data_IF_884489571485
#
_entry.id   IF_884489571485
#
_cell.length_a   1.000
_cell.length_b   1.000
_cell.length_c   1.000
_cell.angle_alpha   90.00
_cell.angle_beta   90.00
_cell.angle_gamma   90.00
#
_symmetry.space_group_name_H-M   'P 1'
#
loop_
_entity.id
_entity.type
_entity.pdbx_description
1 polymer ?
#
# COMPACT_ATOMS: atom_id res chain seq x y z
N UNK A 1 -4.02 14.34 18.42
CA UNK A 1 -5.07 14.48 17.91
C UNK A 1 -6.03 14.27 19.11
N UNK A 2 -5.74 14.00 20.16
CA UNK A 2 -6.87 14.44 21.68
C UNK A 2 -7.29 15.63 21.69
N UNK A 3 -8.29 15.62 21.91
CA UNK A 3 -9.41 16.86 21.51
C UNK A 3 -9.40 17.20 20.62
N UNK A 4 -9.44 16.48 19.43
CA UNK A 4 -9.47 16.75 18.18
C UNK A 4 -10.57 16.14 18.01
N UNK A 5 -10.81 14.70 18.34
CA UNK A 5 -11.91 13.38 18.09
C UNK A 5 -12.95 13.57 18.90
N UNK A 6 -14.27 14.02 18.36
CA UNK A 6 -15.11 14.06 19.03
C UNK A 6 -16.43 13.01 18.01
N UNK A 7 -17.71 12.71 18.96
CA UNK A 7 -18.24 11.69 18.45
C UNK A 7 -19.08 11.86 16.98
N UNK A 8 -19.06 12.96 16.14
CA UNK A 8 -19.17 13.59 14.78
C UNK A 8 -17.76 13.83 14.16
N UNK A 9 -17.12 12.94 14.67
CA UNK A 9 -15.82 12.92 14.23
C UNK A 9 -15.74 11.59 12.87
N UNK A 10 -15.19 12.16 11.48
CA UNK A 10 -15.10 10.71 10.60
C UNK A 10 -14.03 11.12 10.22
N UNK A 11 -13.43 9.57 10.54
CA UNK A 11 -11.72 9.58 10.10
C UNK A 11 -11.42 8.58 8.56
N UNK A 12 -10.31 9.09 8.18
CA UNK A 12 -9.76 8.58 6.66
C UNK A 12 -8.77 8.62 7.05
N UNK A 13 -7.57 7.05 6.46
CA UNK A 13 -6.00 7.37 6.69
C UNK A 13 -5.87 6.89 4.93
N UNK A 14 -5.24 7.76 4.60
CA UNK A 14 -4.71 7.57 3.00
C UNK A 14 -3.11 7.26 3.07
N UNK A 15 -2.04 6.52 3.99
CA UNK A 15 -1.13 6.07 3.91
C UNK A 15 -1.25 4.87 3.45
N UNK A 16 -0.18 4.19 2.48
CA UNK A 16 0.55 2.95 2.48
C UNK A 16 0.35 1.77 3.43
N UNK A 17 0.11 0.66 2.98
CA UNK A 17 -0.26 -0.42 3.79
C UNK A 17 -1.85 -0.78 4.19
N UNK A 18 -2.03 -1.19 5.44
CA UNK A 18 -3.06 -2.20 6.08
C UNK A 18 -3.07 -1.85 7.24
N UNK A 19 -2.38 -1.22 8.38
CA UNK A 19 -2.19 -1.45 9.30
C UNK A 19 -1.93 0.18 9.88
N UNK A 20 -2.65 1.18 9.91
CA UNK A 20 -2.84 2.39 10.17
C UNK A 20 -3.94 2.74 10.61
N UNK A 21 -5.09 2.11 9.76
CA UNK A 21 -6.25 2.03 10.16
C UNK A 21 -6.60 1.19 11.29
N UNK A 22 -5.70 0.05 11.76
CA UNK A 22 -5.93 -0.45 13.24
C UNK A 22 -5.47 -0.04 14.34
N UNK A 23 -3.66 1.05 13.88
CA UNK A 23 -3.56 1.87 14.65
C UNK A 23 -4.34 2.83 14.92
N UNK A 24 -5.11 3.65 14.49
CA UNK A 24 -6.31 4.53 14.79
C UNK A 24 -7.24 3.78 15.52
N UNK A 25 -8.05 2.45 15.06
CA UNK A 25 -9.15 1.93 15.40
C UNK A 25 -8.88 1.46 16.83
N UNK A 26 -7.21 1.11 16.95
CA UNK A 26 -7.07 0.60 18.58
C UNK A 26 -7.10 2.22 19.72
N UNK A 27 -7.21 3.53 19.50
CA UNK A 27 -7.25 4.35 20.07
C UNK A 27 -8.54 5.31 19.76
N UNK A 28 -9.07 4.99 18.61
CA UNK A 28 -10.68 5.66 18.20
C UNK A 28 -11.66 5.07 18.31
N UNK A 29 -11.52 3.48 18.35
CA UNK A 29 -12.76 2.90 17.59
C UNK A 29 -13.19 2.81 15.93
N UNK A 30 -13.17 1.41 15.86
CA UNK A 30 -13.47 1.64 14.50
C UNK A 30 -14.69 1.96 14.04
N UNK A 31 -15.72 2.70 14.85
CA UNK A 31 -17.23 2.55 13.94
C UNK A 31 -17.03 4.57 12.88
N UNK A 32 -16.32 5.31 13.64
CA UNK A 32 -15.65 6.30 12.75
C UNK A 32 -15.20 6.48 11.93
N UNK A 33 -14.40 5.08 11.57
CA UNK A 33 -12.97 5.02 10.76
C UNK A 33 -13.77 4.41 9.51
N UNK A 34 -13.18 4.92 8.04
CA UNK A 34 -13.35 4.67 6.73
C UNK A 34 -12.10 4.39 6.02
N UNK A 35 -12.25 2.84 5.87
CA UNK A 35 -10.80 2.24 5.16
C UNK A 35 -10.58 2.83 3.91
N UNK A 36 -9.38 3.01 3.27
CA UNK A 36 -9.33 3.93 2.00
C UNK A 36 -8.05 3.13 1.58
N UNK A 37 -7.35 4.00 -0.10
CA UNK A 37 -6.03 3.51 -0.88
C UNK A 37 -6.44 4.29 -1.60
N UNK A 38 -5.42 5.33 -1.94
CA UNK A 38 -5.32 6.08 -2.86
C UNK A 38 -4.54 5.56 -4.29
N UNK A 39 -4.87 5.79 -5.12
CA UNK A 39 -4.26 4.69 -6.23
C UNK A 39 -4.38 5.48 -7.83
N UNK A 40 -3.40 5.53 -8.84
CA UNK A 40 -3.32 6.19 -10.42
C UNK A 40 -2.42 6.79 -9.76
N UNK A 41 -2.18 7.89 -9.47
CA UNK A 41 -1.19 9.31 -8.63
C UNK A 41 -0.03 9.01 -9.39
N UNK A 42 0.64 9.81 -10.09
CA UNK A 42 2.23 10.17 -9.54
C UNK A 42 2.83 11.14 -9.29
N UNK A 43 2.47 11.61 -8.18
CA UNK A 43 2.92 12.98 -7.72
C UNK A 43 4.17 12.76 -7.05
N UNK A 44 5.18 13.68 -7.47
CA UNK A 44 6.35 14.19 -6.62
C UNK A 44 6.49 15.33 -6.09
N UNK A 45 6.81 15.51 -5.15
CA UNK A 45 7.46 16.89 -4.60
C UNK A 45 8.64 16.96 -4.05
N UNK A 46 9.51 17.51 -4.66
CA UNK A 46 10.56 18.31 -4.72
C UNK A 46 11.22 19.74 -4.17
N UNK A 47 11.75 20.11 -3.04
CA UNK A 47 11.84 21.58 -3.02
C UNK A 47 10.70 22.18 -3.04
N UNK A 48 9.58 21.77 -2.04
CA UNK A 48 8.18 22.41 -1.80
C UNK A 48 7.88 22.82 -2.89
N UNK A 49 8.21 22.00 -3.90
CA UNK A 49 6.89 21.98 -5.41
C UNK A 49 6.11 20.72 -5.62
N UNK A 50 5.03 20.54 -5.39
CA UNK A 50 4.21 19.47 -6.06
C UNK A 50 3.93 19.27 -7.46
N UNK A 51 4.53 18.31 -8.23
CA UNK A 51 4.17 18.20 -9.47
C UNK A 51 3.82 16.71 -9.25
N UNK A 52 2.51 17.06 -10.40
CA UNK A 52 2.02 15.35 -10.74
C UNK A 52 1.33 15.59 -12.41
N UNK A 53 0.92 14.58 -13.23
CA UNK A 53 0.36 14.59 -14.61
C UNK A 53 -0.87 13.78 -13.97
N UNK A 54 -1.44 12.62 -13.39
CA UNK A 54 -2.09 12.04 -12.26
C UNK A 54 -2.90 12.21 -11.13
N UNK A 55 -3.69 12.93 -10.75
CA UNK A 55 -4.05 13.32 -9.91
C UNK A 55 -4.68 11.55 -8.82
N UNK A 56 -5.05 10.87 -9.64
CA UNK A 56 -5.40 9.52 -9.12
C UNK A 56 -6.95 10.04 -8.26
N UNK A 57 -7.36 8.49 -7.73
CA UNK A 57 -8.45 8.54 -7.20
C UNK A 57 -8.27 8.38 -6.01
N UNK A 58 -9.20 7.89 -4.60
CA UNK A 58 -9.08 7.57 -3.83
C UNK A 58 -10.60 6.62 -3.37
N UNK A 59 -10.12 5.34 -3.35
CA UNK A 59 -10.59 3.88 -2.77
C UNK A 59 -11.01 4.16 -1.65
N UNK A 60 -12.70 3.74 -1.22
CA UNK A 60 -13.32 3.90 0.51
C UNK A 60 -14.12 2.78 0.35
N UNK A 61 -14.43 2.47 1.63
CA UNK A 61 -15.48 1.26 2.23
C UNK A 61 -15.33 1.31 3.80
N UNK A 62 -16.26 0.33 4.34
CA UNK A 62 -16.30 0.12 5.31
C UNK A 62 -15.45 -0.68 5.87
N UNK A 63 -14.97 -0.60 7.37
CA UNK A 63 -14.84 -1.65 7.87
C UNK A 63 -16.17 -2.31 8.50
N UNK A 64 -15.99 -3.68 8.79
CA UNK A 64 -17.30 -4.72 9.67
C UNK A 64 -18.10 -3.49 10.56
N UNK A 65 -16.62 -2.65 11.44
CA UNK A 65 -17.72 -2.08 12.45
C UNK A 65 -18.05 -0.59 12.56
N UNK A 66 -17.69 -0.25 11.18
CA UNK A 66 -17.96 1.43 10.55
C UNK A 66 -19.47 1.23 10.88
N UNK A 67 -19.92 2.60 11.07
CA UNK A 67 -21.60 3.06 11.59
C UNK A 67 -21.96 3.09 10.12
N UNK A 68 -23.09 3.40 10.14
CA UNK A 68 -23.98 3.47 8.79
C UNK A 68 -23.66 5.09 8.66
N UNK A 69 -23.76 5.08 6.91
CA UNK A 69 -24.07 6.72 6.64
C UNK A 69 -22.21 7.26 7.00
N UNK A 70 -21.17 6.65 7.54
CA UNK A 70 -20.18 7.49 7.97
C UNK A 70 -19.15 7.07 6.37
N UNK A 71 -19.16 6.25 5.49
CA UNK A 71 -18.47 6.62 4.57
C UNK A 71 -19.18 7.13 3.38
N UNK A 72 -20.58 7.29 3.46
CA UNK A 72 -21.47 8.16 2.63
C UNK A 72 -21.09 9.63 3.12
N UNK A 73 -20.62 10.14 4.38
CA UNK A 73 -20.31 11.54 4.46
C UNK A 73 -19.65 11.62 4.11
N UNK A 74 -17.89 10.67 4.00
CA UNK A 74 -16.77 11.25 3.68
C UNK A 74 -17.05 11.18 1.88
N UNK A 75 -17.61 10.13 1.53
CA UNK A 75 -17.75 10.11 -0.32
C UNK A 75 -18.90 11.23 -0.51
N UNK A 76 -19.48 12.06 0.09
CA UNK A 76 -20.10 13.64 0.02
C UNK A 76 -19.02 14.43 -0.53
N UNK A 77 -18.20 14.32 0.88
CA UNK A 77 -17.09 15.59 1.08
C UNK A 77 -16.39 15.71 -0.13
N UNK A 78 -15.52 14.65 -0.64
CA UNK A 78 -14.81 14.35 -1.94
C UNK A 78 -15.63 14.83 -2.71
N UNK A 79 -16.80 14.15 -3.14
CA UNK A 79 -17.31 14.76 -4.40
C UNK A 79 -17.78 16.51 -4.15
N UNK A 80 -18.43 17.03 -3.26
CA UNK A 80 -18.25 18.43 -2.99
C UNK A 80 -17.47 19.00 -3.41
N UNK A 81 -15.97 18.69 -3.05
CA UNK A 81 -14.81 18.75 -3.57
C UNK A 81 -13.94 18.91 -4.77
N UNK A 82 -14.88 17.61 -5.63
CA UNK A 82 -14.20 17.69 -6.69
C UNK A 82 -13.30 16.47 -6.91
N UNK A 83 -12.72 15.96 -5.49
CA UNK A 83 -11.81 14.71 -5.51
C UNK A 83 -12.12 13.47 -6.41
N UNK A 84 -11.93 12.78 -6.89
CA UNK A 84 -11.84 11.77 -7.98
C UNK A 84 -11.79 10.09 -6.34
N UNK A 85 -13.41 9.91 -6.82
CA UNK A 85 -13.51 8.68 -5.21
C UNK A 85 -14.29 7.63 -6.02
N UNK A 86 -14.50 6.42 -5.38
CA UNK A 86 -14.86 5.55 -5.32
C UNK A 86 -15.35 4.68 -4.21
N UNK A 87 -16.72 4.28 -4.03
CA UNK A 87 -17.06 3.13 -2.66
C UNK A 87 -17.08 1.96 -3.22
N UNK A 88 -16.06 0.74 -2.44
CA UNK A 88 -15.87 -0.57 -3.03
C UNK A 88 -16.80 -1.35 -1.70
N UNK A 89 -17.28 -2.08 -2.27
CA UNK A 89 -17.85 -3.05 -1.60
C UNK A 89 -17.13 -3.68 -1.14
N UNK A 90 -15.90 -4.29 -1.12
CA UNK A 90 -15.02 -4.97 -0.46
C UNK A 90 -13.28 -4.05 -0.34
N UNK A 91 -13.17 -2.70 0.28
CA UNK A 91 -12.34 -2.18 0.61
C UNK A 91 -11.16 -2.66 0.95
N UNK A 92 -10.88 -3.93 1.75
CA UNK A 92 -10.06 -5.04 2.40
C UNK A 92 -9.56 -5.56 1.49
N UNK A 93 -10.06 -6.16 0.50
CA UNK A 93 -9.87 -7.01 -0.40
C UNK A 93 -8.65 -5.83 -1.35
N UNK A 94 -9.29 -4.84 -1.56
CA UNK A 94 -8.93 -3.78 -2.21
C UNK A 94 -7.47 -3.23 -1.67
N UNK A 95 -7.19 -3.12 -0.11
CA UNK A 95 -6.17 -2.63 0.23
C UNK A 95 -5.42 -3.73 0.28
N UNK A 96 -5.71 -5.04 0.65
CA UNK A 96 -4.20 -5.51 0.62
C UNK A 96 -3.70 -6.60 -1.16
N UNK A 97 -4.63 -5.98 -2.16
CA UNK A 97 -4.53 -6.33 -3.50
C UNK A 97 -3.35 -5.23 -3.87
N UNK A 98 -3.29 -3.74 -3.09
CA UNK A 98 -2.40 -2.78 -3.35
C UNK A 98 -1.14 -3.05 -2.21
N UNK A 99 -1.28 -3.70 -0.96
CA UNK A 99 -0.03 -3.92 -0.42
C UNK A 99 0.60 -5.07 -0.99
N UNK A 100 0.28 -5.95 -1.49
CA UNK A 100 0.40 -7.36 -2.61
C UNK A 100 1.59 -6.38 -3.19
N UNK A 101 1.03 -5.40 -4.56
CA UNK A 101 2.06 -5.18 -5.54
C UNK A 101 2.80 -4.07 -5.35
N UNK A 102 2.61 -3.40 -3.54
CA UNK A 102 3.57 -2.43 -2.92
C UNK A 102 4.87 -3.04 -2.41
N UNK A 103 4.54 -4.45 -2.04
CA UNK A 103 5.56 -5.61 -1.43
C UNK A 103 6.39 -5.80 -2.38
N UNK A 104 5.98 -6.17 -3.57
CA UNK A 104 6.28 -6.37 -4.94
C UNK A 104 7.59 -5.75 -5.61
N UNK A 105 6.67 -4.66 -5.69
CA UNK A 105 7.35 -3.25 -6.99
C UNK A 105 8.37 -2.58 -6.36
N UNK A 106 7.90 -2.08 -5.06
CA UNK A 106 8.29 -1.00 -4.30
C UNK A 106 10.11 -1.63 -3.51
N UNK A 107 10.02 -2.90 -3.18
CA UNK A 107 10.76 -3.52 -2.41
C UNK A 107 11.98 -3.74 -3.33
N UNK A 108 11.80 -3.87 -4.34
CA UNK A 108 12.60 -5.01 -5.92
C UNK A 108 12.91 -3.89 -6.02
N UNK A 109 12.46 -2.50 -6.42
CA UNK A 109 13.11 -0.95 -7.04
C UNK A 109 13.80 -0.62 -5.94
N UNK A 110 13.36 -0.80 -4.77
CA UNK A 110 14.54 -0.16 -3.45
C UNK A 110 16.12 -0.71 -3.71
N UNK A 111 15.64 -2.30 -4.13
CA UNK A 111 17.07 -3.20 -3.61
C UNK A 111 17.88 -3.11 -4.68
N UNK A 112 17.04 -3.49 -6.04
CA UNK A 112 18.08 -3.50 -7.37
C UNK A 112 18.54 -1.94 -7.88
N UNK A 113 17.09 -0.92 -7.52
CA UNK A 113 17.42 0.29 -8.32
C UNK A 113 16.53 0.01 -9.50
N UNK A 114 15.88 0.59 -10.11
CA UNK A 114 15.44 0.77 -11.52
C UNK A 114 14.35 1.78 -11.23
N UNK A 115 13.77 1.39 -12.41
CA UNK A 115 11.57 1.95 -13.26
C UNK A 115 11.23 0.86 -12.77
N UNK A 116 9.86 1.16 -13.04
CA UNK A 116 8.79 0.56 -13.81
C UNK A 116 8.99 -0.45 -15.06
N UNK A 117 9.68 0.04 -16.13
CA UNK A 117 10.05 -0.07 -17.01
C UNK A 117 11.11 -1.58 -16.82
N UNK A 118 11.74 -2.02 -15.73
CA UNK A 118 13.22 -2.75 -15.37
C UNK A 118 12.32 -3.55 -14.55
N UNK A 119 11.21 -3.67 -14.07
CA UNK A 119 10.69 -4.08 -12.92
C UNK A 119 10.41 -5.45 -13.45
N UNK A 120 9.99 -5.87 -14.42
CA UNK A 120 9.27 -7.11 -14.73
C UNK A 120 10.92 -7.88 -15.55
N UNK A 121 11.90 -7.08 -15.95
CA UNK A 121 13.13 -7.72 -16.70
C UNK A 121 13.26 -9.37 -15.96
N UNK A 122 13.44 -9.85 -17.45
CA UNK A 122 13.56 -11.89 -16.96
C UNK A 122 14.74 -11.49 -16.26
N UNK A 123 14.75 -12.64 -15.19
CA UNK A 123 15.64 -13.30 -13.84
C UNK A 123 15.17 -13.49 -12.82
N UNK A 124 16.50 -12.97 -12.49
CA UNK A 124 16.27 -12.79 -10.47
C UNK A 124 15.48 -11.83 -10.24
N UNK A 125 15.25 -10.49 -10.64
CA UNK A 125 14.98 -9.63 -10.27
C UNK A 125 13.26 -9.80 -10.48
N UNK A 126 12.92 -10.24 -11.76
CA UNK A 126 11.50 -10.59 -11.59
C UNK A 126 10.58 -11.46 -10.73
N UNK A 127 11.56 -12.73 -10.73
CA UNK A 127 11.25 -14.03 -9.27
C UNK A 127 11.47 -13.14 -8.21
N UNK A 128 12.32 -12.32 -7.80
CA UNK A 128 12.41 -11.68 -6.10
C UNK A 128 10.80 -11.20 -6.41
N UNK A 129 10.61 -10.13 -7.33
CA UNK A 129 8.69 -9.19 -7.17
C UNK A 129 7.86 -10.40 -6.97
N UNK A 130 7.53 -11.40 -8.10
CA UNK A 130 6.46 -12.38 -7.98
C UNK A 130 6.73 -13.48 -6.79
N UNK A 131 7.53 -13.80 -6.40
CA UNK A 131 8.03 -14.43 -5.28
C UNK A 131 7.56 -13.66 -3.44
N UNK A 132 7.63 -12.38 -3.82
CA UNK A 132 7.29 -11.11 -2.67
C UNK A 132 5.58 -11.38 -2.77
N UNK A 133 5.32 -10.72 -4.34
CA UNK A 133 3.70 -10.76 -3.84
C UNK A 133 3.00 -11.86 -3.45
N UNK A 134 3.53 -13.27 -4.16
CA UNK A 134 2.64 -14.79 -3.56
C UNK A 134 3.37 -14.75 -2.10
N UNK A 135 3.65 -14.57 -1.72
CA UNK A 135 4.10 -14.58 -0.21
C UNK A 135 3.36 -13.74 0.94
N UNK A 136 2.85 -12.22 0.29
CA UNK A 136 1.92 -11.60 0.83
C UNK A 136 0.46 -11.98 0.38
N UNK A 137 0.10 -12.74 -1.04
CA UNK A 137 -0.98 -13.65 -0.87
C UNK A 137 -1.66 -14.51 -0.31
N UNK A 138 -0.07 -15.29 0.16
CA UNK A 138 -0.95 -16.31 0.99
C UNK A 138 -1.20 -15.72 2.35
N UNK A 139 -0.33 -14.55 3.14
CA UNK A 139 -0.53 -14.09 4.44
C UNK A 139 -1.83 -13.59 4.16
N UNK A 140 -2.33 -12.50 3.02
CA UNK A 140 -3.85 -12.35 2.70
C UNK A 140 -4.93 -13.30 3.02
N UNK A 141 -4.51 -14.27 2.21
CA UNK A 141 -5.15 -15.59 3.03
C UNK A 141 -5.55 -16.02 3.88
N UNK A 142 -4.66 -15.88 5.21
CA UNK A 142 -4.60 -16.81 5.90
C UNK A 142 -5.47 -15.13 6.95
N UNK A 143 -5.03 -14.18 6.50
CA UNK A 143 -6.13 -12.98 7.47
C UNK A 143 -8.01 -13.17 7.12
N UNK A 144 -7.90 -13.89 5.72
CA UNK A 144 -9.52 -14.14 5.55
C UNK A 144 -9.84 -13.21 4.01
N UNK A 145 -8.62 -12.84 3.76
CA UNK A 145 -8.93 -11.90 2.46
C UNK A 145 -8.54 -13.03 1.20
N UNK A 146 -9.57 -13.31 0.75
CA UNK A 146 -9.65 -14.28 -0.80
C UNK A 146 -8.96 -13.76 -1.62
N UNK A 147 -7.42 -13.42 -1.82
CA UNK A 147 -6.38 -12.97 -2.81
C UNK A 147 -6.21 -14.49 -3.85
N UNK A 148 -6.81 -14.16 -5.11
CA UNK A 148 -6.30 -14.81 -6.33
C UNK A 148 -4.85 -14.95 -6.95
N UNK A 149 -4.55 -16.33 -8.34
CA UNK A 149 -3.43 -16.02 -8.77
C UNK A 149 -3.88 -14.74 -9.82
N UNK A 150 -5.02 -15.03 -10.26
CA UNK A 150 -5.58 -13.58 -10.82
C UNK A 150 -5.45 -12.31 -11.06
N UNK A 151 -5.60 -12.32 -9.56
CA UNK A 151 -5.22 -10.90 -8.71
C UNK A 151 -3.85 -10.59 -8.88
N UNK A 152 -2.79 -11.32 -8.59
CA UNK A 152 -1.67 -11.25 -8.53
C UNK A 152 -0.92 -11.38 -10.16
N UNK A 153 -1.53 -11.75 -10.82
CA UNK A 153 -1.11 -11.42 -12.65
C UNK A 153 -1.97 -9.78 -12.95
N UNK A 154 -3.15 -10.05 -12.69
CA UNK A 154 -3.97 -8.53 -12.87
C UNK A 154 -2.75 -7.37 -12.16
N UNK A 155 -1.77 -7.10 -11.30
CA UNK A 155 -1.24 -6.45 -10.57
C UNK A 155 0.47 -6.60 -11.32
N UNK A 156 0.77 -7.39 -11.81
CA UNK A 156 1.84 -7.40 -12.79
C UNK A 156 1.66 -6.92 -14.42
N UNK A 157 0.55 -7.60 -14.93
CA UNK A 157 0.37 -6.60 -15.59
C UNK A 157 0.02 -4.95 -15.81
N UNK A 158 -0.50 -4.32 -14.49
CA UNK A 158 -0.69 -3.14 -13.89
C UNK A 158 0.55 -2.34 -14.22
N UNK A 159 1.47 -2.85 -13.58
CA UNK A 159 2.82 -2.60 -13.40
C UNK A 159 3.81 -2.71 -14.89
N UNK A 160 3.36 -3.88 -16.12
CA UNK A 160 3.59 -3.17 -17.15
C UNK A 160 3.24 -2.53 -17.91
N UNK A 161 2.11 -1.67 -17.79
CA UNK A 161 1.89 -0.95 -18.28
C UNK A 161 1.88 0.78 -17.74
N UNK A 162 2.67 0.70 -16.50
CA UNK A 162 2.92 2.19 -16.07
C UNK A 162 4.04 2.56 -16.71
N UNK A 163 4.10 3.94 -16.66
CA UNK A 163 4.97 4.37 -17.31
C UNK A 163 6.76 3.72 -17.03
N UNK A 164 6.95 3.88 -18.47
CA UNK A 164 8.38 2.60 -17.83
C UNK A 164 9.81 3.44 -17.59
N UNK A 165 9.42 5.06 -17.55
CA UNK A 165 10.84 5.84 -17.10
C UNK A 165 9.94 6.14 -15.60
N UNK A 166 8.61 5.74 -14.92
CA UNK A 166 8.71 6.26 -14.12
C UNK A 166 9.30 5.17 -12.76
N UNK A 167 9.47 5.78 -11.24
CA UNK A 167 9.95 5.32 -10.13
C UNK A 167 8.73 4.57 -9.16
N UNK A 168 8.56 3.51 -8.31
CA UNK A 168 8.13 3.81 -7.31
C UNK A 168 8.14 4.45 -5.96
N UNK A 169 7.96 4.75 -4.87
CA UNK A 169 7.93 5.60 -3.85
C UNK A 169 9.50 5.11 -3.57
N UNK A 170 9.46 3.68 -3.15
CA UNK A 170 10.86 3.61 -2.20
C UNK A 170 12.11 3.06 -2.65
N UNK A 171 12.10 3.29 -4.16
CA UNK A 171 12.66 4.18 -5.36
C UNK A 171 13.64 5.21 -5.71
N UNK A 172 12.63 5.92 -5.27
CA UNK A 172 12.40 7.32 -5.53
C UNK A 172 13.61 7.74 -3.43
N UNK A 173 12.77 7.31 -2.70
CA UNK A 173 13.53 7.29 -1.56
C UNK A 173 14.78 7.02 -1.12
N UNK A 174 15.44 5.75 -1.67
CA UNK A 174 16.63 5.36 -1.82
C UNK A 174 17.51 6.41 -2.64
N UNK A 175 17.02 7.10 -3.53
CA UNK A 175 18.05 8.07 -4.31
C UNK A 175 18.52 9.04 -4.09
N UNK A 176 16.72 9.91 -2.75
CA UNK A 176 16.92 10.76 -1.77
C UNK A 176 17.71 10.61 -0.25
N UNK A 177 17.64 9.47 -0.22
CA UNK A 177 18.35 8.89 0.86
C UNK A 177 17.59 8.57 2.38
N UNK A 178 16.47 8.98 1.90
CA UNK A 178 15.34 8.89 3.19
C UNK A 178 15.04 7.47 3.28
N UNK A 179 14.62 7.35 4.73
CA UNK A 179 14.06 6.03 5.81
C UNK A 179 12.73 5.52 4.54
N UNK A 180 12.57 4.18 4.12
CA UNK A 180 11.79 4.10 3.68
C UNK A 180 10.35 2.87 4.17
N UNK A 181 9.34 3.03 3.29
CA UNK A 181 8.04 2.14 4.31
C UNK A 181 8.17 0.80 4.64
N UNK A 182 9.64 0.33 4.49
CA UNK A 182 10.03 -1.02 4.50
C UNK A 182 9.34 -1.55 5.46
N UNK A 183 9.13 -0.95 6.71
CA UNK A 183 8.39 -1.63 7.70
C UNK A 183 6.92 -2.23 7.61
N UNK A 184 5.85 -0.68 6.78
CA UNK A 184 4.75 -1.01 6.52
C UNK A 184 4.39 -1.85 5.21
N UNK A 185 5.21 -2.75 4.45
CA UNK A 185 5.40 -3.63 3.58
C UNK A 185 5.87 -4.99 4.41
N UNK A 186 7.32 -4.99 3.89
CA UNK A 186 7.62 -6.34 4.45
C UNK A 186 7.50 -6.69 6.21
N UNK A 187 7.54 -5.62 7.05
CA UNK A 187 7.73 -6.11 8.07
C UNK A 187 5.86 -6.64 8.51
N UNK A 188 4.70 -5.89 8.22
CA UNK A 188 3.78 -6.26 7.94
C UNK A 188 3.16 -7.85 7.67
N UNK A 189 4.25 -7.50 6.45
CA UNK A 189 3.77 -9.28 5.75
C UNK A 189 4.45 -10.19 7.03
N UNK A 190 5.98 -9.90 7.79
CA UNK A 190 6.42 -10.71 8.30
C UNK A 190 5.70 -11.02 9.72
N UNK A 191 5.19 -9.79 10.17
CA UNK A 191 4.49 -10.02 11.40
C UNK A 191 3.46 -10.90 11.21
N UNK A 192 2.75 -10.80 10.37
CA UNK A 192 1.11 -11.31 9.93
C UNK A 192 1.07 -12.38 9.72
N UNK A 193 2.68 -12.76 8.98
CA UNK A 193 3.20 -14.43 8.72
C UNK A 193 3.53 -15.17 9.68
N UNK A 194 4.34 -14.50 11.07
CA UNK A 194 4.68 -14.97 12.61
C UNK A 194 3.00 -15.41 12.78
N UNK A 195 2.32 -14.46 13.08
CA UNK A 195 1.00 -15.26 13.75
C UNK A 195 0.04 -16.29 13.46
N UNK A 196 0.47 -16.06 11.63
CA UNK A 196 -0.12 -17.90 11.22
C UNK A 196 0.61 -19.02 10.45
N UNK A 197 1.88 -19.18 11.28
CA UNK A 197 2.83 -19.57 10.92
C UNK A 197 3.39 -20.16 9.89
N UNK A 198 3.37 -18.87 8.73
CA UNK A 198 3.70 -18.88 7.67
C UNK A 198 5.17 -18.59 7.24
N UNK A 199 5.99 -18.87 6.06
CA UNK A 199 7.13 -18.66 6.11
C UNK A 199 6.96 -17.36 4.71
N UNK A 200 8.12 -16.69 5.08
CA UNK A 200 8.31 -15.51 4.17
C UNK A 200 9.69 -15.40 3.45
N UNK A 201 10.47 -16.01 3.41
CA UNK A 201 11.59 -16.05 2.97
C UNK A 201 12.17 -14.37 2.06
N UNK A 202 11.18 -14.28 1.00
CA UNK A 202 11.70 -13.13 0.17
C UNK A 202 11.42 -12.17 0.61
N UNK A 203 9.99 -11.63 1.57
CA UNK A 203 10.29 -10.14 2.55
C UNK A 203 10.81 -10.33 3.60
N UNK A 204 11.21 -11.24 4.24
CA UNK A 204 12.75 -11.44 5.61
C UNK A 204 13.60 -10.79 4.20
N UNK A 205 14.64 -11.54 3.47
CA UNK A 205 15.54 -11.61 2.93
C UNK A 205 15.50 -9.64 2.48
N UNK A 206 14.02 -9.00 1.49
CA UNK A 206 14.07 -7.49 1.13
C UNK A 206 14.14 -6.50 2.41
N UNK A 207 13.56 -7.04 3.56
CA UNK A 207 13.45 -6.29 4.27
C UNK A 207 14.88 -6.12 5.37
N UNK A 208 15.90 -6.96 5.06
CA UNK A 208 17.19 -7.23 5.63
C UNK A 208 17.96 -6.36 4.57
N UNK A 209 17.71 -6.83 3.09
CA UNK A 209 18.28 -5.91 2.64
C UNK A 209 18.29 -4.07 2.35
N UNK A 210 16.77 -3.89 2.23
CA UNK A 210 17.05 -2.28 2.68
C UNK A 210 17.19 -1.62 4.09
N UNK A 211 17.53 -2.14 4.76
CA UNK A 211 18.09 -2.01 6.15
C UNK A 211 19.30 -1.65 6.11
N UNK A 212 20.04 -2.80 5.59
CA UNK A 212 21.25 -2.90 4.83
C UNK A 212 21.90 -1.69 3.99
N UNK A 213 20.87 -1.11 3.24
CA UNK A 213 21.26 0.05 2.09
C UNK A 213 20.91 1.25 3.11
N UNK A 214 19.73 1.73 3.65
CA UNK A 214 19.94 2.70 4.25
C UNK A 214 20.63 3.02 5.39
N UNK A 215 21.37 1.46 6.38
CA UNK A 215 22.54 1.77 7.14
C UNK A 215 23.81 2.45 6.53
N UNK A 216 23.70 2.50 5.21
CA UNK A 216 25.09 2.84 4.44
C UNK A 216 24.98 4.20 3.77
N UNK A 217 24.01 4.74 4.37
CA UNK A 217 23.63 6.58 4.17
C UNK A 217 24.24 7.45 5.40
#
# INVERSE_FOLDING_TARGET
>A
MEGLVGPETRIISLLNGVTSEEAIAARYGWKHLVLAITQGMDAVFIDNVLTYSHAGEIRLGAASQTETGVVEDIAELLERTGISHTVEEDIRRRMWTKLMMNVGINQKCMVYGGTYGTALSDGEQNRCLVAAMREAKAVANAEGIALTEDDLNEMVDIIANLDPNGMPSMAQDRINRKPTEVALFAGTILERAEHHGLLVPQNRWLLERVHEIESSW
#
